data_IF_830766855694
#
_entry.id   IF_830766855694
#
_cell.length_a   1.000
_cell.length_b   1.000
_cell.length_c   1.000
_cell.angle_alpha   90.00
_cell.angle_beta   90.00
_cell.angle_gamma   90.00
#
_symmetry.space_group_name_H-M   'P 1'
#
loop_
_entity.id
_entity.type
_entity.pdbx_description
1 polymer ?
#
# COMPACT_ATOMS: atom_id res chain seq x y z
N UNK A 1 -23.08 13.84 3.87
CA UNK A 1 -22.01 13.52 3.10
C UNK A 1 -22.34 12.21 2.34
N UNK A 2 -22.48 12.41 1.08
CA UNK A 2 -22.86 11.60 0.37
C UNK A 2 -21.57 10.82 0.25
N UNK A 3 -21.04 9.36 0.61
CA UNK A 3 -20.03 8.54 0.29
C UNK A 3 -20.02 8.40 -1.03
N UNK A 4 -18.97 8.46 -1.53
CA UNK A 4 -17.97 8.57 -3.02
C UNK A 4 -18.39 6.75 -3.18
N UNK A 5 -19.05 5.80 -3.46
CA UNK A 5 -18.94 5.04 -4.53
C UNK A 5 -17.25 4.35 -4.38
N UNK A 6 -16.70 3.41 -3.80
CA UNK A 6 -15.01 2.99 -4.33
C UNK A 6 -15.24 1.74 -5.18
N UNK A 7 -14.74 1.67 -6.12
CA UNK A 7 -14.51 0.48 -6.51
C UNK A 7 -14.45 -0.71 -5.85
N UNK A 8 -13.27 -0.75 -4.61
CA UNK A 8 -12.48 -1.26 -3.95
C UNK A 8 -13.47 -1.86 -2.71
N UNK A 9 -13.43 -3.20 -2.52
CA UNK A 9 -14.12 -4.10 -1.67
C UNK A 9 -13.16 -4.53 -0.85
N UNK A 10 -13.84 -4.99 0.64
CA UNK A 10 -12.51 -6.28 1.26
C UNK A 10 -12.69 -7.46 0.82
N UNK A 11 -11.64 -8.77 0.98
CA UNK A 11 -11.58 -9.61 0.51
C UNK A 11 -12.81 -9.84 0.78
N UNK A 12 -13.39 -11.10 0.61
CA UNK A 12 -14.27 -12.31 0.74
C UNK A 12 -13.64 -12.52 2.06
N UNK A 13 -14.41 -12.96 3.12
CA UNK A 13 -14.27 -13.13 5.05
C UNK A 13 -13.08 -12.34 5.68
N UNK A 14 -12.87 -11.03 4.99
CA UNK A 14 -11.42 -10.12 5.76
C UNK A 14 -12.54 -9.77 6.61
N UNK A 15 -11.89 -9.59 7.87
CA UNK A 15 -12.78 -8.70 8.82
C UNK A 15 -11.66 -7.88 9.04
N UNK A 16 -11.67 -6.54 9.40
CA UNK A 16 -10.80 -5.33 10.53
C UNK A 16 -10.56 -5.99 11.66
N UNK A 17 -9.76 -6.38 11.78
CA UNK A 17 -8.68 -6.97 12.78
C UNK A 17 -7.49 -6.66 13.22
N UNK A 18 -7.15 -6.34 14.44
CA UNK A 18 -5.82 -6.01 14.66
C UNK A 18 -4.65 -6.59 13.64
N UNK A 19 -4.28 -7.34 12.81
CA UNK A 19 -3.53 -7.47 12.05
C UNK A 19 -3.95 -7.14 10.41
N UNK A 20 -5.42 -7.34 10.04
CA UNK A 20 -5.25 -6.58 8.83
C UNK A 20 -5.24 -4.77 8.84
N UNK A 21 -5.27 -4.57 10.14
CA UNK A 21 -5.01 -3.23 10.71
C UNK A 21 -3.44 -3.06 10.40
N UNK A 22 -2.66 -4.21 11.14
CA UNK A 22 -1.40 -3.45 10.33
C UNK A 22 -0.78 -3.83 8.88
N UNK A 23 -1.80 -4.82 8.37
CA UNK A 23 -1.64 -4.44 6.59
C UNK A 23 -2.17 -3.80 6.11
N UNK A 24 -3.16 -2.68 6.44
CA UNK A 24 -3.35 -1.32 6.21
C UNK A 24 -2.12 0.08 6.54
N UNK A 25 -1.46 -0.38 7.46
CA UNK A 25 -0.51 0.37 7.92
C UNK A 25 1.03 0.00 6.79
N UNK A 26 1.15 -0.91 6.68
CA UNK A 26 1.99 -1.52 5.67
C UNK A 26 1.86 -0.60 4.11
N UNK A 27 0.54 -1.19 3.70
CA UNK A 27 0.10 -0.38 2.46
C UNK A 27 0.06 1.50 2.57
N UNK A 28 -0.16 2.31 3.86
CA UNK A 28 0.20 3.50 4.07
C UNK A 28 1.79 3.64 4.19
N UNK A 29 2.22 3.06 4.72
CA UNK A 29 3.74 2.52 4.41
C UNK A 29 4.45 2.59 3.15
N UNK A 30 4.26 1.62 2.69
CA UNK A 30 4.86 1.71 1.24
C UNK A 30 4.10 2.82 0.09
N UNK A 31 2.83 2.99 0.22
CA UNK A 31 2.54 4.67 -0.48
C UNK A 31 3.18 5.66 -0.50
N UNK A 32 3.77 5.93 0.90
CA UNK A 32 4.26 7.10 0.96
C UNK A 32 5.69 6.84 0.49
N UNK A 33 6.13 5.69 1.09
CA UNK A 33 7.74 5.10 0.42
C UNK A 33 7.96 5.13 -1.14
N UNK A 34 6.42 4.56 -1.96
CA UNK A 34 6.56 4.99 -3.47
C UNK A 34 6.67 6.21 -3.49
N UNK A 35 5.87 7.46 -3.10
CA UNK A 35 6.09 8.84 -2.83
C UNK A 35 7.17 8.92 -2.77
N UNK A 36 8.62 8.62 -1.89
CA UNK A 36 10.07 9.25 -1.68
C UNK A 36 10.10 8.41 -2.56
N UNK A 37 10.43 7.21 -3.57
CA UNK A 37 10.82 6.70 -4.30
C UNK A 37 10.99 7.20 -6.02
N UNK A 38 9.31 8.07 -5.96
CA UNK A 38 9.65 8.68 -7.36
C UNK A 38 9.99 10.07 -7.35
N UNK A 39 10.15 10.57 -6.02
CA UNK A 39 10.85 11.66 -5.72
C UNK A 39 12.37 11.54 -5.96
N UNK A 40 13.28 10.66 -5.67
CA UNK A 40 14.64 10.13 -5.73
C UNK A 40 14.56 9.55 -7.00
N UNK A 41 14.19 8.83 -7.99
CA UNK A 41 14.12 8.38 -9.10
C UNK A 41 14.06 9.44 -10.19
N UNK A 42 13.55 10.54 -10.43
CA UNK A 42 13.43 11.44 -10.69
C UNK A 42 14.75 12.38 -10.63
N UNK A 43 14.87 12.98 -9.14
CA UNK A 43 16.34 13.89 -8.87
C UNK A 43 17.29 12.68 -8.56
N UNK A 44 17.87 11.55 -8.87
CA UNK A 44 18.60 10.74 -8.68
C UNK A 44 18.81 9.55 -9.54
N UNK A 45 20.05 8.58 -9.70
CA UNK A 45 20.36 7.63 -10.84
C UNK A 45 20.19 6.38 -9.78
N UNK A 46 20.37 6.64 -8.47
CA UNK A 46 20.96 5.71 -7.68
C UNK A 46 19.77 5.24 -6.38
N UNK A 47 18.61 3.93 -6.77
CA UNK A 47 17.73 3.92 -6.03
C UNK A 47 18.28 3.12 -5.03
N UNK A 48 17.95 3.51 -4.06
CA UNK A 48 17.84 2.13 -2.84
C UNK A 48 16.94 1.05 -2.83
N UNK A 49 17.40 -0.01 -2.54
CA UNK A 49 16.74 -1.74 -2.90
C UNK A 49 15.73 -1.52 -1.49
N UNK A 50 15.74 -1.48 -0.51
CA UNK A 50 15.21 -1.18 0.54
C UNK A 50 13.49 -0.65 0.55
N UNK A 51 13.66 0.04 -0.51
CA UNK A 51 12.51 1.59 -0.98
C UNK A 51 11.95 0.59 -1.62
N UNK A 52 12.60 0.11 -2.31
CA UNK A 52 11.49 -1.03 -3.71
C UNK A 52 11.30 -2.03 -2.72
N UNK A 53 12.10 -2.73 -2.00
CA UNK A 53 11.23 -3.99 -0.85
C UNK A 53 9.90 -3.37 -0.25
N UNK A 54 9.73 -1.89 0.21
CA UNK A 54 8.71 -1.72 1.20
C UNK A 54 7.45 -1.37 0.40
N UNK A 55 7.75 -0.83 -0.56
CA UNK A 55 6.88 -0.65 -2.04
C UNK A 55 5.73 -2.15 -1.72
N UNK A 56 6.80 -3.36 -2.53
CA UNK A 56 6.66 -4.42 -2.99
C UNK A 56 5.82 -5.56 -1.86
N UNK A 57 5.88 -5.22 -0.40
CA UNK A 57 5.58 -5.57 0.47
C UNK A 57 4.20 -4.84 1.15
N UNK A 58 3.59 -3.55 1.04
CA UNK A 58 2.62 -3.15 0.71
C UNK A 58 1.78 -3.40 -0.23
N UNK A 59 1.98 -3.78 -1.50
CA UNK A 59 1.47 -3.91 -2.83
C UNK A 59 0.69 -5.72 -2.50
N UNK A 60 1.77 -6.60 -1.93
CA UNK A 60 1.08 -7.65 -1.24
C UNK A 60 0.02 -7.64 0.08
N UNK A 61 0.45 -6.75 0.51
CA UNK A 61 -0.62 -6.04 1.89
C UNK A 61 -1.91 -5.71 0.77
N UNK A 62 -2.26 -5.30 0.06
CA UNK A 62 -3.31 -4.33 -0.18
C UNK A 62 -3.97 -5.94 -1.74
N UNK A 63 -3.28 -6.57 -2.04
CA UNK A 63 -3.79 -7.56 -2.40
C UNK A 63 -4.17 -8.82 -1.38
N UNK A 64 -4.55 -8.68 -0.07
CA UNK A 64 -4.62 -9.53 0.98
C UNK A 64 -6.01 -8.60 1.07
N UNK A 65 -5.83 -7.81 1.28
CA UNK A 65 -7.08 -7.07 2.18
C UNK A 65 -8.12 -6.26 1.19
N UNK A 66 -8.04 -6.07 -0.24
CA UNK A 66 -8.89 -5.21 -1.25
C UNK A 66 -9.18 -6.63 -2.68
N UNK A 67 -10.06 -6.03 -3.15
CA UNK A 67 -10.08 -6.31 -4.42
C UNK A 67 -10.86 -5.77 -4.92
N UNK A 68 -10.84 -5.12 -6.39
CA UNK A 68 -11.71 -4.02 -7.36
C UNK A 68 -13.03 -4.23 -7.74
#
# INVERSE_FOLDING_TARGET
MTKKETNWHLQPGVKMSPEVAEDVAKIACALKSLSAFTTFVIERQDCPDDLKQIVEEGLDAMSRVYVW
#
